data_IF_772113557018
#
_entry.id   IF_772113557018
#
_cell.length_a   1.000
_cell.length_b   1.000
_cell.length_c   1.000
_cell.angle_alpha   90.00
_cell.angle_beta   90.00
_cell.angle_gamma   90.00
#
_symmetry.space_group_name_H-M   'P 1'
#
loop_
_entity.id
_entity.type
_entity.pdbx_description
1 polymer ?
#
# COMPACT_ATOMS: atom_id res chain seq x y z
N UNK A 1 -45.76 47.91 22.26
CA UNK A 1 -45.46 47.05 23.39
C UNK A 1 -44.69 45.61 23.11
N UNK A 2 -43.42 45.93 23.99
CA UNK A 2 -42.27 44.70 23.85
C UNK A 2 -41.83 44.54 22.46
N UNK A 3 -40.26 45.02 22.18
CA UNK A 3 -38.81 44.40 22.61
C UNK A 3 -38.54 43.44 22.00
N UNK A 4 -37.63 43.57 20.73
CA UNK A 4 -37.25 42.62 20.67
C UNK A 4 -35.38 42.87 20.29
N UNK A 5 -34.42 42.11 20.59
CA UNK A 5 -33.25 42.92 21.06
C UNK A 5 -32.05 42.51 19.66
N UNK A 6 -31.53 44.28 19.52
CA UNK A 6 -29.89 43.99 18.96
C UNK A 6 -29.81 43.43 20.00
N UNK A 7 -28.60 42.24 19.45
CA UNK A 7 -27.38 42.26 19.37
C UNK A 7 -26.71 41.27 18.96
N UNK A 8 -25.29 41.83 17.99
CA UNK A 8 -24.29 40.37 17.61
C UNK A 8 -23.65 40.16 18.66
N UNK A 9 -23.51 38.79 18.20
CA UNK A 9 -22.56 38.03 18.82
C UNK A 9 -21.74 37.09 17.42
N UNK A 10 -21.34 38.04 16.91
CA UNK A 10 -20.02 37.49 15.63
C UNK A 10 -19.45 36.66 16.55
N UNK A 11 -20.07 35.40 16.90
CA UNK A 11 -18.34 34.13 17.85
C UNK A 11 -18.12 33.82 16.28
N UNK A 12 -17.00 34.09 15.76
CA UNK A 12 -16.72 33.21 14.61
C UNK A 12 -15.48 32.25 15.12
N UNK A 13 -15.89 31.28 15.65
CA UNK A 13 -15.61 30.42 15.61
C UNK A 13 -14.89 29.32 14.17
N UNK A 14 -13.64 30.19 14.14
CA UNK A 14 -12.22 29.55 12.86
C UNK A 14 -12.31 28.61 13.53
N UNK A 15 -13.17 27.45 12.73
CA UNK A 15 -12.51 26.02 12.94
C UNK A 15 -11.53 26.34 11.84
N UNK A 16 -10.60 26.01 12.35
CA UNK A 16 -9.25 25.67 11.76
C UNK A 16 -9.36 24.19 11.50
N UNK A 17 -9.76 23.99 10.42
CA UNK A 17 -9.43 22.40 10.09
C UNK A 17 -8.08 22.08 9.47
N UNK A 18 -7.34 21.81 10.90
CA UNK A 18 -6.18 21.02 10.43
C UNK A 18 -6.46 20.24 9.35
N UNK A 19 -5.43 20.38 8.20
CA UNK A 19 -5.50 19.42 7.12
C UNK A 19 -5.60 18.41 7.62
N UNK A 20 -6.20 17.22 7.82
CA UNK A 20 -5.76 15.73 8.25
C UNK A 20 -4.95 15.25 7.28
N UNK A 21 -3.37 15.11 7.80
CA UNK A 21 -2.77 14.34 6.57
C UNK A 21 -3.37 13.66 6.28
N UNK A 22 -3.69 13.53 5.28
CA UNK A 22 -3.69 11.57 4.54
C UNK A 22 -2.31 11.28 3.87
N UNK A 23 -1.49 10.95 5.01
CA UNK A 23 -0.26 10.18 4.57
C UNK A 23 0.11 8.43 4.76
N UNK A 24 -1.15 7.85 4.78
CA UNK A 24 -1.24 6.55 4.40
C UNK A 24 -1.49 6.24 2.88
N UNK A 25 -0.90 5.54 1.64
CA UNK A 25 -0.80 4.84 0.47
C UNK A 25 -0.50 3.77 0.52
N UNK A 26 -1.21 3.08 1.48
CA UNK A 26 -1.42 1.47 1.65
C UNK A 26 -0.53 1.13 3.06
N UNK A 27 -0.95 0.22 3.31
CA UNK A 27 -0.09 -0.54 4.74
C UNK A 27 0.73 -1.76 4.39
N UNK A 28 1.74 -2.08 4.91
CA UNK A 28 2.53 -3.40 5.12
C UNK A 28 2.60 -3.75 7.12
N UNK A 29 2.14 -5.24 6.54
CA UNK A 29 1.81 -5.83 7.78
C UNK A 29 3.03 -6.91 7.65
N UNK A 30 4.01 -7.09 8.92
CA UNK A 30 5.09 -8.13 9.25
C UNK A 30 4.34 -9.20 10.46
N UNK A 31 4.19 -10.48 9.97
CA UNK A 31 3.69 -11.50 10.72
C UNK A 31 5.10 -12.42 11.38
N UNK A 32 5.61 -12.16 12.43
CA UNK A 32 6.51 -13.55 13.24
C UNK A 32 6.82 -15.04 12.97
N UNK A 33 7.25 -15.75 12.61
CA UNK A 33 7.15 -17.41 12.41
C UNK A 33 6.65 -17.86 13.93
N UNK A 34 5.56 -18.17 13.81
CA UNK A 34 4.75 -18.40 15.38
C UNK A 34 3.50 -17.90 15.76
N UNK A 35 3.24 -16.55 14.70
CA UNK A 35 1.96 -15.99 14.97
C UNK A 35 2.17 -15.18 15.73
N UNK A 36 1.23 -13.76 16.06
CA UNK A 36 1.55 -12.28 17.16
C UNK A 36 0.64 -11.43 16.51
N UNK A 37 0.98 -10.44 17.19
CA UNK A 37 0.61 -9.15 16.82
C UNK A 37 1.31 -8.73 15.85
N UNK A 38 0.86 -8.18 14.19
CA UNK A 38 1.95 -7.80 13.47
C UNK A 38 2.45 -6.29 13.50
N UNK A 39 3.41 -5.94 12.92
CA UNK A 39 3.71 -5.09 13.06
C UNK A 39 3.17 -4.28 11.45
N UNK A 40 2.71 -3.35 11.84
CA UNK A 40 2.62 -2.44 10.79
C UNK A 40 3.13 -1.04 10.47
N UNK A 41 3.79 -0.97 9.07
CA UNK A 41 4.21 0.36 8.67
C UNK A 41 3.28 1.11 7.46
N UNK A 42 3.20 2.54 7.59
CA UNK A 42 2.94 3.00 6.36
C UNK A 42 4.04 3.09 5.36
N UNK A 43 3.17 2.73 4.43
CA UNK A 43 3.67 2.93 2.59
C UNK A 43 3.40 3.73 1.44
N UNK A 44 4.35 3.65 0.30
CA UNK A 44 3.48 3.93 -1.00
C UNK A 44 4.20 3.56 -1.79
N UNK A 45 3.08 3.15 -2.73
CA UNK A 45 3.13 2.17 -3.58
C UNK A 45 2.59 2.59 -4.88
N UNK A 46 3.84 2.31 -6.21
CA UNK A 46 3.74 2.36 -7.15
C UNK A 46 3.77 0.86 -7.97
N UNK A 47 3.46 0.89 -9.10
CA UNK A 47 3.10 -0.61 -10.12
C UNK A 47 3.22 -0.03 -11.52
N UNK A 48 4.49 -0.21 -12.23
CA UNK A 48 4.32 -1.06 -13.60
C UNK A 48 3.95 -2.32 -13.70
N UNK A 49 3.76 -2.75 -14.95
CA UNK A 49 3.40 -3.90 -15.59
C UNK A 49 3.93 -5.00 -15.30
N UNK A 50 5.61 -4.91 -15.15
CA UNK A 50 6.97 -5.69 -14.57
C UNK A 50 7.11 -5.61 -13.12
N UNK A 51 6.95 -4.34 -12.78
CA UNK A 51 7.39 -4.52 -11.23
C UNK A 51 6.64 -3.70 -10.12
N UNK A 52 6.86 -3.42 -9.14
CA UNK A 52 5.81 -2.93 -7.81
C UNK A 52 7.11 -2.32 -6.84
N UNK A 53 6.93 -1.20 -6.34
CA UNK A 53 8.26 -0.53 -5.85
C UNK A 53 7.03 0.06 -4.36
N UNK A 54 7.63 -0.77 -3.18
CA UNK A 54 6.66 -0.11 -1.74
C UNK A 54 8.07 0.83 -1.04
N UNK A 55 7.49 1.72 -1.06
CA UNK A 55 8.14 2.85 -0.09
C UNK A 55 8.16 2.86 1.29
N UNK A 56 8.50 2.38 2.40
CA UNK A 56 8.52 2.17 3.65
C UNK A 56 9.34 2.93 4.41
N UNK A 57 9.77 4.36 4.28
CA UNK A 57 10.49 5.48 5.05
C UNK A 57 10.65 6.79 4.06
N UNK A 58 11.99 7.34 4.19
CA UNK A 58 12.74 8.26 3.55
C UNK A 58 13.68 7.47 2.09
N UNK A 59 14.10 6.79 2.99
CA UNK A 59 15.41 5.97 2.37
C UNK A 59 15.37 4.36 1.98
N UNK A 60 14.09 4.11 2.93
CA UNK A 60 14.10 2.52 2.58
C UNK A 60 12.53 2.39 1.48
N UNK A 61 13.36 1.41 0.18
CA UNK A 61 12.36 0.85 -0.14
C UNK A 61 12.49 -0.96 -0.67
N UNK A 62 11.11 -1.22 -1.06
CA UNK A 62 11.26 -3.10 -1.43
C UNK A 62 10.86 -2.83 -2.93
N UNK A 63 11.28 -3.26 -3.55
CA UNK A 63 11.59 -3.78 -5.42
C UNK A 63 11.24 -4.88 -5.32
N UNK A 64 10.19 -4.73 -5.86
CA UNK A 64 9.46 -6.31 -6.55
C UNK A 64 9.41 -6.35 -8.15
N UNK A 65 10.50 -7.35 -9.13
CA UNK A 65 10.37 -7.61 -10.12
C UNK A 65 9.09 -9.11 -10.43
N UNK A 66 8.04 -8.50 -10.85
CA UNK A 66 7.12 -9.70 -10.98
C UNK A 66 7.14 -10.75 -12.21
N UNK A 67 7.23 -12.02 -11.74
CA UNK A 67 7.60 -13.09 -12.20
C UNK A 67 6.32 -13.53 -13.32
N UNK A 68 5.81 -14.68 -13.08
CA UNK A 68 4.68 -15.17 -13.92
C UNK A 68 3.43 -14.94 -13.29
N UNK A 69 3.39 -13.99 -14.34
CA UNK A 69 1.84 -12.94 -14.71
C UNK A 69 0.79 -13.24 -15.12
N UNK A 70 -0.62 -13.38 -15.16
CA UNK A 70 -1.49 -13.62 -15.98
C UNK A 70 -3.13 -12.98 -15.06
N UNK A 71 -4.02 -13.22 -16.39
CA UNK A 71 -5.30 -12.71 -15.30
C UNK A 71 -6.12 -13.72 -15.32
N UNK A 72 -6.78 -13.64 -13.87
CA UNK A 72 -7.85 -14.53 -13.15
C UNK A 72 -8.91 -13.62 -13.02
N UNK A 73 -10.45 -13.63 -13.43
CA UNK A 73 -11.64 -13.02 -13.07
C UNK A 73 -11.38 -11.57 -13.04
N UNK A 74 -10.30 -11.31 -14.05
CA UNK A 74 -10.28 -9.60 -14.23
C UNK A 74 -8.88 -9.17 -13.22
N UNK A 75 -8.75 -9.99 -12.49
CA UNK A 75 -7.92 -9.33 -11.31
C UNK A 75 -6.28 -10.11 -11.99
N UNK A 76 -5.35 -8.97 -12.17
CA UNK A 76 -4.05 -9.20 -12.61
C UNK A 76 -2.91 -10.15 -11.41
N UNK A 77 -2.67 -11.27 -11.72
CA UNK A 77 -1.98 -12.71 -10.51
C UNK A 77 -0.55 -12.57 -10.81
N UNK A 78 0.15 -12.02 -10.35
CA UNK A 78 1.51 -12.83 -10.52
C UNK A 78 2.17 -13.52 -9.69
N UNK A 79 3.09 -14.48 -10.38
CA UNK A 79 3.37 -15.61 -9.13
C UNK A 79 4.94 -15.85 -9.40
N UNK A 80 5.87 -15.48 -8.28
CA UNK A 80 7.06 -15.45 -7.92
C UNK A 80 7.87 -14.06 -8.60
N UNK A 81 9.23 -14.00 -8.99
CA UNK A 81 9.48 -12.74 -9.20
C UNK A 81 10.97 -12.54 -8.89
N UNK A 82 11.51 -11.80 -8.38
CA UNK A 82 12.96 -11.00 -8.12
C UNK A 82 12.77 -10.16 -6.95
N UNK A 83 12.71 -10.31 -5.64
CA UNK A 83 12.32 -9.16 -4.37
C UNK A 83 13.65 -8.54 -4.33
N UNK A 84 14.11 -7.13 -3.83
CA UNK A 84 14.92 -6.45 -3.28
C UNK A 84 14.74 -5.35 -2.81
N UNK A 85 15.61 -5.57 -1.07
CA UNK A 85 15.36 -3.95 -0.51
C UNK A 85 16.47 -3.06 -0.88
N UNK A 86 16.04 -2.24 -0.26
CA UNK A 86 17.22 -1.02 -0.71
C UNK A 86 17.49 -0.10 0.39
N UNK A 87 17.96 -0.16 1.39
CA UNK A 87 17.64 0.61 2.51
C UNK A 87 19.35 1.40 2.46
N UNK A 88 19.14 2.68 2.71
CA UNK A 88 20.33 3.95 2.62
C UNK A 88 21.14 3.57 1.63
N UNK A 89 20.46 3.37 0.09
CA UNK A 89 21.35 3.15 -0.86
C UNK A 89 21.85 1.62 -0.84
N UNK A 90 22.13 0.55 -0.04
CA UNK A 90 22.38 -0.06 -0.49
C UNK A 90 21.37 -1.47 -0.16
N UNK A 91 21.52 -2.11 -1.45
CA UNK A 91 20.52 -3.31 -2.18
C UNK A 91 21.13 -4.20 -1.57
N UNK A 92 19.95 -5.57 -1.04
CA UNK A 92 19.64 -6.63 -0.57
C UNK A 92 18.88 -7.48 -1.42
N UNK A 93 18.71 -8.72 -1.84
CA UNK A 93 18.09 -9.57 -2.44
C UNK A 93 17.34 -10.34 -1.29
N UNK A 94 15.90 -10.45 -1.28
CA UNK A 94 14.96 -11.12 -0.24
C UNK A 94 14.75 -12.77 -0.74
N UNK A 95 15.57 -13.36 -0.10
CA UNK A 95 14.89 -14.72 0.08
C UNK A 95 13.84 -15.02 0.17
N UNK A 96 12.54 -15.60 -0.91
CA UNK A 96 11.42 -16.42 -0.20
C UNK A 96 11.10 -17.73 -0.83
N UNK A 97 9.56 -18.70 0.18
CA UNK A 97 9.35 -19.52 -0.12
C UNK A 97 8.13 -19.25 -1.09
N UNK A 98 7.30 -18.75 -0.90
CA UNK A 98 6.41 -18.29 -1.86
C UNK A 98 6.32 -16.73 -2.10
N UNK A 99 5.51 -16.08 -3.18
CA UNK A 99 5.46 -14.53 -3.62
C UNK A 99 4.37 -14.75 -4.58
N UNK A 100 3.14 -13.81 -4.25
CA UNK A 100 1.87 -13.58 -4.98
C UNK A 100 1.52 -11.96 -4.50
N UNK A 101 0.89 -11.81 -6.40
CA UNK A 101 1.04 -10.23 -6.47
C UNK A 101 -0.57 -9.75 -6.84
N UNK A 102 -1.70 -9.73 -6.39
CA UNK A 102 -2.69 -9.70 -6.93
C UNK A 102 -3.00 -7.92 -6.93
N UNK A 103 -3.42 -7.31 -8.33
CA UNK A 103 -3.85 -6.07 -8.80
C UNK A 103 -4.74 -6.04 -9.21
N UNK A 104 -5.30 -4.84 -9.22
CA UNK A 104 -6.57 -4.69 -9.58
C UNK A 104 -6.59 -3.12 -10.05
N UNK A 105 -6.69 -3.26 -11.65
CA UNK A 105 -6.14 -1.98 -12.17
C UNK A 105 -7.67 -1.73 -12.94
N UNK A 106 -8.57 -2.28 -12.41
CA UNK A 106 -10.12 -2.18 -12.99
C UNK A 106 -10.60 -1.11 -12.40
N UNK A 107 -12.16 -0.22 -12.71
CA UNK A 107 -12.43 0.71 -11.85
C UNK A 107 -13.73 0.15 -11.01
N UNK A 108 -13.91 -1.31 -10.75
CA UNK A 108 -14.48 -2.62 -10.13
C UNK A 108 -13.96 -2.83 -8.65
N UNK A 109 -14.61 -2.91 -7.87
CA UNK A 109 -14.13 -4.10 -6.74
C UNK A 109 -14.42 -5.05 -6.60
N UNK A 110 -12.94 -6.25 -6.93
CA UNK A 110 -12.96 -7.74 -7.10
C UNK A 110 -12.80 -8.35 -5.91
N UNK A 111 -12.75 -9.49 -6.57
CA UNK A 111 -12.19 -10.11 -4.57
C UNK A 111 -11.51 -11.54 -5.16
N UNK A 112 -10.11 -11.59 -4.54
CA UNK A 112 -9.13 -12.29 -4.83
C UNK A 112 -9.64 -14.01 -5.24
N UNK A 113 -9.11 -14.39 -6.16
CA UNK A 113 -9.70 -15.88 -6.34
C UNK A 113 -9.25 -16.73 -4.42
N UNK A 114 -10.28 -17.41 -4.38
CA UNK A 114 -10.35 -18.50 -3.09
C UNK A 114 -10.01 -18.24 -1.64
N UNK A 115 -10.28 -16.45 -1.64
CA UNK A 115 -9.49 -15.83 -0.38
C UNK A 115 -11.20 -14.72 -0.36
N UNK A 116 -11.37 -14.54 1.01
CA UNK A 116 -12.38 -13.69 1.61
C UNK A 116 -12.07 -12.35 1.09
N UNK A 117 -10.66 -11.70 0.61
CA UNK A 117 -10.25 -10.32 0.67
C UNK A 117 -10.76 -9.93 -0.44
N UNK A 118 -11.67 -8.50 -0.12
CA UNK A 118 -11.63 -7.68 -1.80
C UNK A 118 -11.05 -6.40 -2.27
N UNK A 119 -10.35 -5.99 -2.90
CA UNK A 119 -9.87 -5.11 -3.72
C UNK A 119 -10.26 -4.18 -4.33
N UNK A 120 -10.60 -3.09 -3.77
CA UNK A 120 -10.89 -1.88 -4.24
C UNK A 120 -10.25 -1.72 -5.33
N UNK A 121 -10.99 -0.82 -6.38
CA UNK A 121 -10.27 -0.19 -7.80
C UNK A 121 -9.24 0.14 -7.64
N UNK A 122 -8.03 0.04 -8.26
CA UNK A 122 -6.80 0.57 -8.45
C UNK A 122 -6.07 0.22 -7.17
N UNK A 123 -5.67 -1.03 -6.67
CA UNK A 123 -5.25 -1.53 -5.70
C UNK A 123 -4.15 -2.44 -5.76
N UNK A 124 -3.61 -2.67 -4.53
CA UNK A 124 -2.55 -4.14 -5.06
C UNK A 124 -2.68 -4.95 -3.32
N UNK A 125 -2.60 -6.20 -3.93
CA UNK A 125 -1.92 -6.98 -2.50
C UNK A 125 -0.93 -8.07 -3.13
N UNK A 126 0.11 -7.77 -2.35
CA UNK A 126 1.34 -8.54 -1.99
C UNK A 126 1.07 -9.33 -0.87
N UNK A 127 1.81 -10.74 -1.32
CA UNK A 127 1.29 -11.62 -0.26
C UNK A 127 2.81 -12.58 -0.63
N UNK A 128 3.57 -12.37 0.47
CA UNK A 128 5.43 -12.84 0.55
C UNK A 128 5.18 -13.62 2.03
N UNK A 129 6.03 -14.64 1.89
CA UNK A 129 6.26 -15.92 2.96
C UNK A 129 8.30 -15.99 2.84
N UNK A 130 8.59 -15.56 3.86
CA UNK A 130 10.04 -15.59 3.58
C UNK A 130 10.80 -16.87 3.96
N UNK A 131 12.12 -17.41 4.04
CA UNK A 131 12.33 -18.80 3.84
C UNK A 131 12.83 -18.79 5.40
N UNK A 132 12.42 -17.48 6.55
CA UNK A 132 12.33 -17.63 7.76
C UNK A 132 11.03 -17.61 8.87
N UNK A 133 10.37 -17.99 7.36
CA UNK A 133 8.94 -18.47 8.17
C UNK A 133 7.69 -17.24 8.44
N UNK A 134 8.29 -15.75 8.04
CA UNK A 134 7.76 -14.39 8.53
C UNK A 134 7.19 -14.46 6.85
N UNK A 135 5.64 -13.89 7.51
CA UNK A 135 4.67 -13.78 6.51
C UNK A 135 4.60 -12.18 6.06
N UNK A 136 4.53 -11.91 5.12
CA UNK A 136 4.99 -10.24 4.53
C UNK A 136 3.28 -10.16 3.98
N UNK A 137 2.34 -8.92 4.45
CA UNK A 137 1.32 -8.77 3.41
C UNK A 137 1.75 -7.03 3.31
N UNK A 138 1.43 -6.63 1.53
CA UNK A 138 1.24 -5.41 1.28
C UNK A 138 -0.14 -5.01 0.88
N UNK A 139 -0.97 -3.87 0.91
CA UNK A 139 -1.76 -3.70 0.58
C UNK A 139 -2.05 -2.22 0.49
N UNK A 140 -2.65 -1.79 -0.39
CA UNK A 140 -2.81 -0.34 -0.59
C UNK A 140 -2.98 0.12 -2.20
N UNK A 141 -3.68 1.46 -2.29
CA UNK A 141 -3.84 2.25 -3.34
C UNK A 141 -2.31 2.43 -4.37
N UNK A 142 -2.97 1.82 -5.53
CA UNK A 142 -1.37 2.20 -6.66
C UNK A 142 -1.54 4.08 -7.13
N UNK A 143 -1.09 4.73 -6.43
CA UNK A 143 -0.36 5.96 -7.23
C UNK A 143 0.06 6.02 -8.89
N UNK A 144 -0.54 6.05 -9.73
CA UNK A 144 -0.58 6.48 -10.85
C UNK A 144 0.70 7.80 -11.17
N UNK A 145 1.18 7.95 -10.28
CA UNK A 145 1.83 9.22 -10.08
C UNK A 145 3.42 8.72 -10.52
N UNK A 146 4.30 8.15 -11.47
CA UNK A 146 5.26 7.78 -12.29
C UNK A 146 6.42 7.48 -11.22
N UNK A 147 7.02 6.03 -11.01
CA UNK A 147 7.77 5.58 -10.69
C UNK A 147 8.95 6.25 -10.01
N UNK A 148 9.28 7.48 -11.36
CA UNK A 148 10.44 8.46 -11.54
C UNK A 148 10.27 9.30 -10.11
N UNK A 149 9.14 9.43 -9.46
CA UNK A 149 8.54 10.30 -8.30
C UNK A 149 8.92 9.87 -7.07
N UNK A 150 9.15 8.16 -7.53
CA UNK A 150 9.82 7.42 -6.17
C UNK A 150 11.60 7.13 -6.59
N UNK A 151 11.78 8.05 -7.50
CA UNK A 151 13.45 7.64 -7.53
C UNK A 151 14.20 9.25 -7.24
N UNK A 152 13.55 10.43 -7.14
CA UNK A 152 13.95 11.98 -7.11
C UNK A 152 14.01 11.76 -5.47
N UNK A 153 14.96 11.27 -4.54
CA UNK A 153 15.43 12.46 -3.68
C UNK A 153 16.77 12.00 -2.84
#
# INVERSE_FOLDING_TARGET
MKNLLQSLVFGLVAAISLPSFVLAKGVASVTAPGGGVPQEYEISIASTQETLYVRYGEDDMFILKKGNCQIEEELQVCTGGEGKLVNYGVSEAIAYESLMVFTNTTNKTLTVPGSAVTMEPNTVLLELLNENGRYITVMGRIDANNPDDLSEN
#
